data_IF_725059933626
#
_entry.id   IF_725059933626
#
_cell.length_a   1.000
_cell.length_b   1.000
_cell.length_c   1.000
_cell.angle_alpha   90.00
_cell.angle_beta   90.00
_cell.angle_gamma   90.00
#
_symmetry.space_group_name_H-M   'P 1'
#
loop_
_entity.id
_entity.type
_entity.pdbx_description
1 polymer ?
#
# COMPACT_ATOMS: atom_id res chain seq x y z
N UNK A 1 3.87 -20.96 -14.48
CA UNK A 1 2.00 -21.13 -14.25
C UNK A 1 1.15 -20.29 -15.08
N UNK A 2 0.49 -20.63 -16.35
CA UNK A 2 0.09 -19.20 -17.60
C UNK A 2 -0.94 -18.74 -16.14
N UNK A 3 -0.70 -17.46 -16.77
CA UNK A 3 -1.54 -16.45 -15.87
C UNK A 3 -0.87 -16.50 -14.55
N UNK A 4 -0.35 -16.06 -13.59
CA UNK A 4 0.41 -16.08 -13.30
C UNK A 4 0.54 -14.76 -12.24
N UNK A 5 0.42 -13.57 -12.62
CA UNK A 5 -0.13 -11.90 -12.44
C UNK A 5 -0.81 -11.36 -13.80
N UNK A 6 -2.01 -11.75 -13.57
CA UNK A 6 -3.05 -10.70 -14.79
C UNK A 6 -3.40 -9.47 -14.45
N UNK A 7 -3.25 -9.36 -12.70
CA UNK A 7 -3.49 -8.19 -12.33
C UNK A 7 -2.78 -7.27 -12.35
N UNK A 8 -1.42 -7.00 -12.36
CA UNK A 8 -0.76 -6.23 -12.51
C UNK A 8 0.77 -6.32 -14.03
N UNK A 9 0.75 -7.92 -14.29
CA UNK A 9 1.31 -8.44 -15.13
C UNK A 9 2.61 -8.78 -14.36
N UNK A 10 3.02 -9.98 -15.06
CA UNK A 10 4.15 -10.33 -14.50
C UNK A 10 5.67 -9.69 -14.74
N UNK A 11 5.87 -8.95 -15.21
CA UNK A 11 6.72 -7.84 -15.93
C UNK A 11 6.54 -7.13 -14.65
N UNK A 12 5.59 -6.29 -13.92
CA UNK A 12 5.44 -5.31 -12.66
C UNK A 12 4.61 -6.06 -11.64
N UNK A 13 5.02 -7.24 -11.20
CA UNK A 13 4.13 -7.92 -9.73
C UNK A 13 4.14 -6.90 -8.46
N UNK A 14 5.13 -5.95 -8.62
CA UNK A 14 4.89 -4.95 -6.93
C UNK A 14 4.47 -3.79 -7.83
N UNK A 15 4.07 -3.34 -9.18
CA UNK A 15 3.02 -2.29 -9.48
C UNK A 15 4.28 -1.21 -9.43
N UNK A 16 5.27 -1.35 -9.24
CA UNK A 16 6.38 -0.08 -9.01
C UNK A 16 6.13 0.65 -10.50
N UNK A 17 6.18 -0.09 -11.74
CA UNK A 17 6.13 0.54 -13.03
C UNK A 17 4.66 1.31 -13.57
N UNK A 18 4.10 0.81 -12.71
CA UNK A 18 2.59 1.49 -13.34
C UNK A 18 2.60 3.37 -13.04
N UNK A 19 2.42 4.13 -14.47
CA UNK A 19 2.13 4.85 -14.69
C UNK A 19 1.46 5.64 -13.40
N UNK A 20 1.83 7.19 -12.92
CA UNK A 20 0.97 7.75 -11.88
C UNK A 20 0.64 8.91 -12.10
N UNK A 21 -0.41 9.58 -12.23
CA UNK A 21 -1.10 10.63 -12.53
C UNK A 21 -1.45 11.27 -11.58
N UNK A 22 -0.99 12.32 -11.41
CA UNK A 22 -1.20 13.51 -9.72
C UNK A 22 -2.38 13.87 -10.57
N UNK A 23 -3.85 13.98 -9.28
CA UNK A 23 -4.83 14.85 -9.76
C UNK A 23 -4.62 15.88 -8.75
N UNK A 24 -4.85 17.40 -9.28
CA UNK A 24 -5.15 18.76 -8.31
C UNK A 24 -6.79 18.49 -7.90
N UNK A 25 -6.84 18.46 -6.74
CA UNK A 25 -7.92 18.98 -6.21
C UNK A 25 -8.00 20.15 -5.95
N UNK A 26 -9.60 20.15 -6.11
CA UNK A 26 -10.38 21.74 -5.56
C UNK A 26 -10.14 22.28 -4.22
N UNK A 27 -10.29 21.33 -3.14
CA UNK A 27 -9.36 21.00 -1.59
C UNK A 27 -7.81 20.57 -1.70
N UNK A 28 -7.05 21.09 -1.20
CA UNK A 28 -5.79 20.34 -1.19
C UNK A 28 -5.89 19.57 -0.15
N UNK A 29 -5.11 18.38 -0.69
CA UNK A 29 -4.93 17.55 0.65
C UNK A 29 -4.08 17.79 1.44
N UNK A 30 -4.06 17.63 2.86
CA UNK A 30 -3.42 18.20 3.45
C UNK A 30 -2.80 17.58 4.42
N UNK A 31 -1.59 16.65 4.78
CA UNK A 31 -1.10 16.09 6.13
C UNK A 31 -1.80 16.85 8.04
N UNK A 32 -2.26 16.03 8.62
CA UNK A 32 -2.83 16.69 9.89
C UNK A 32 -1.93 15.53 10.93
N UNK A 33 -1.37 16.34 12.10
CA UNK A 33 -1.18 15.19 12.87
C UNK A 33 -2.49 14.86 13.65
N UNK A 34 -1.74 13.41 13.93
CA UNK A 34 -2.76 12.43 14.47
C UNK A 34 -1.89 11.62 15.59
N UNK A 35 -2.08 11.15 16.74
CA UNK A 35 -1.56 10.25 17.65
C UNK A 35 -1.40 8.65 17.29
N UNK A 36 0.45 8.45 17.06
CA UNK A 36 0.62 7.32 16.04
C UNK A 36 -0.19 6.10 16.71
N UNK A 37 -0.24 6.08 17.46
CA UNK A 37 -0.99 4.55 18.16
C UNK A 37 -2.48 4.64 17.18
N UNK A 38 -3.42 6.04 16.94
CA UNK A 38 -4.48 5.81 16.10
C UNK A 38 -4.42 5.44 15.23
N UNK A 39 -3.22 5.50 14.40
CA UNK A 39 -2.64 5.94 13.11
C UNK A 39 -2.28 3.42 12.98
N UNK A 40 -1.66 3.21 13.86
CA UNK A 40 -0.96 2.03 13.98
C UNK A 40 -2.49 1.23 14.52
N UNK A 41 -3.11 1.47 14.85
CA UNK A 41 -4.82 0.50 14.85
C UNK A 41 -5.05 0.46 13.65
N UNK A 42 -5.22 1.58 13.00
CA UNK A 42 -6.08 1.49 11.82
C UNK A 42 -5.39 0.59 10.49
N UNK A 43 -4.14 0.64 10.69
CA UNK A 43 -3.05 -0.25 9.82
C UNK A 43 -3.01 -1.78 10.15
N UNK A 44 -2.97 -2.06 11.67
CA UNK A 44 -3.06 -3.56 11.88
C UNK A 44 -4.97 -3.89 11.75
N UNK A 45 -5.63 -3.04 11.63
CA UNK A 45 -7.39 -3.51 10.96
C UNK A 45 -6.98 -3.71 9.52
N UNK A 46 -6.64 -2.89 8.42
CA UNK A 46 -6.39 -3.43 7.55
C UNK A 46 -5.47 -4.75 6.63
N UNK A 47 -4.71 -5.07 7.81
CA UNK A 47 -3.52 -6.01 8.00
C UNK A 47 -4.56 -7.60 8.19
N UNK A 48 -5.41 -7.36 9.23
CA UNK A 48 -6.05 -8.55 9.53
C UNK A 48 -7.38 -8.56 8.22
N UNK A 49 -7.92 -7.46 7.87
CA UNK A 49 -8.65 -7.74 6.77
C UNK A 49 -7.88 -8.20 5.59
N UNK A 50 -6.71 -7.49 5.31
CA UNK A 50 -6.39 -8.22 3.86
C UNK A 50 -5.94 -10.34 4.08
N UNK A 51 -5.50 -10.46 5.59
CA UNK A 51 -5.32 -11.80 5.80
C UNK A 51 -6.90 -12.63 5.52
N UNK A 52 -8.07 -11.85 6.06
CA UNK A 52 -9.18 -12.24 5.92
C UNK A 52 -9.77 -12.42 4.35
N UNK A 53 -9.01 -11.47 3.92
CA UNK A 53 -9.22 -11.57 2.42
C UNK A 53 -9.20 -12.99 1.75
N UNK A 54 -7.33 -12.88 1.74
CA UNK A 54 -6.34 -14.27 1.06
C UNK A 54 -6.92 -15.27 1.64
N UNK A 55 -7.24 -15.68 3.37
CA UNK A 55 -8.02 -16.95 4.10
C UNK A 55 -9.07 -17.36 3.53
N UNK A 56 -10.05 -16.38 3.42
CA UNK A 56 -11.51 -17.13 2.92
C UNK A 56 -11.41 -17.12 1.35
N UNK A 57 -11.22 -16.56 0.76
CA UNK A 57 -11.32 -16.10 -1.08
C UNK A 57 -10.72 -17.30 -1.64
N UNK A 58 -9.47 -17.83 -1.52
CA UNK A 58 -8.33 -18.47 -1.93
C UNK A 58 -8.26 -19.76 -1.00
N UNK A 59 -8.00 -20.56 -1.67
CA UNK A 59 -7.81 -22.05 -1.05
C UNK A 59 -6.11 -22.84 -1.54
N UNK A 60 -5.95 -22.55 -2.33
CA UNK A 60 -4.66 -22.71 -2.98
C UNK A 60 -3.67 -21.94 -2.29
N UNK A 61 -2.75 -22.38 -1.28
CA UNK A 61 -1.47 -22.18 -0.27
C UNK A 61 -0.63 -21.24 -1.21
N UNK A 62 -0.31 -21.99 -2.73
CA UNK A 62 0.78 -21.35 -3.66
C UNK A 62 0.26 -20.36 -4.12
N UNK A 63 -1.42 -19.58 -4.37
CA UNK A 63 -1.68 -18.74 -4.96
C UNK A 63 -1.95 -17.55 -3.87
N UNK A 64 -2.80 -18.26 -2.60
CA UNK A 64 -2.60 -17.45 -0.87
C UNK A 64 -0.74 -16.99 -1.20
N UNK A 65 -0.04 -17.53 -1.48
CA UNK A 65 1.49 -16.75 -1.30
C UNK A 65 1.81 -16.08 -2.25
N UNK A 66 1.34 -16.43 -3.65
CA UNK A 66 1.66 -15.44 -4.21
C UNK A 66 0.61 -13.81 -4.12
N UNK A 67 -0.53 -13.87 -4.05
CA UNK A 67 -0.78 -12.60 -3.53
C UNK A 67 -0.51 -11.96 -2.03
N UNK A 68 0.23 -12.71 -1.69
CA UNK A 68 0.29 -12.38 -0.22
C UNK A 68 1.62 -11.49 -0.11
N UNK A 69 2.73 -11.84 -1.39
CA UNK A 69 4.02 -11.25 -1.60
C UNK A 69 3.65 -10.09 -2.65
N UNK A 70 2.48 -10.15 -3.72
CA UNK A 70 2.17 -9.15 -4.32
C UNK A 70 1.56 -7.94 -3.43
N UNK A 71 0.89 -7.99 -2.33
CA UNK A 71 0.49 -7.32 -1.56
C UNK A 71 2.02 -6.98 -0.83
N UNK A 72 2.66 -7.62 -0.21
CA UNK A 72 4.29 -7.48 0.46
C UNK A 72 4.97 -6.58 -0.46
N UNK A 73 5.31 -6.94 -1.39
CA UNK A 73 6.12 -5.99 -2.27
C UNK A 73 5.60 -4.60 -2.18
N UNK A 74 4.06 -4.48 -2.77
CA UNK A 74 3.41 -3.48 -3.23
C UNK A 74 3.79 -2.18 -2.10
N UNK A 75 3.69 -2.82 -0.66
CA UNK A 75 4.25 -1.94 0.59
C UNK A 75 5.70 -1.77 0.67
N UNK A 76 6.36 -2.51 0.41
CA UNK A 76 8.06 -2.43 0.02
C UNK A 76 8.27 -1.10 -1.21
N UNK A 77 7.57 -1.22 -1.74
CA UNK A 77 7.49 -0.05 -2.83
C UNK A 77 7.09 1.28 -2.34
N UNK A 78 6.03 1.32 -1.65
CA UNK A 78 5.84 2.62 -0.82
C UNK A 78 6.44 3.03 0.21
N UNK A 79 6.78 2.24 1.09
CA UNK A 79 8.04 2.10 1.80
C UNK A 79 9.35 3.17 1.12
N UNK A 80 9.97 2.83 -0.33
CA UNK A 80 10.92 3.48 -1.20
C UNK A 80 10.50 4.59 -1.59
N UNK A 81 8.80 4.90 -1.98
CA UNK A 81 8.04 6.44 -2.28
C UNK A 81 8.45 7.13 -0.91
N UNK A 82 8.30 6.82 0.33
CA UNK A 82 8.54 7.83 1.40
C UNK A 82 9.82 8.17 1.47
N UNK A 83 10.40 7.26 1.49
CA UNK A 83 12.02 7.39 1.33
C UNK A 83 12.63 8.12 0.18
N UNK A 84 11.62 8.13 -0.97
CA UNK A 84 12.01 9.32 -1.89
C UNK A 84 13.47 9.01 -2.95
N UNK A 85 12.86 7.33 -3.07
CA UNK A 85 14.38 6.43 -3.67
C UNK A 85 14.25 6.07 -4.90
N UNK A 86 12.69 6.20 -5.59
CA UNK A 86 11.92 5.63 -6.75
C UNK A 86 11.84 7.49 -7.14
N UNK A 87 11.43 7.72 -8.46
CA UNK A 87 11.01 8.60 -9.53
C UNK A 87 8.94 8.77 -8.88
N UNK A 88 8.59 8.35 -8.12
CA UNK A 88 6.99 8.44 -7.50
C UNK A 88 7.01 9.45 -6.90
N UNK A 89 5.87 9.83 -6.78
CA UNK A 89 5.45 10.99 -5.59
C UNK A 89 4.49 10.03 -4.29
N UNK A 90 4.73 10.58 -3.05
CA UNK A 90 4.30 9.75 -2.43
C UNK A 90 3.21 10.83 -2.48
N UNK A 91 2.20 9.12 -2.70
CA UNK A 91 0.56 9.83 -2.49
C UNK A 91 0.13 8.05 -2.57
N UNK A 92 -1.51 8.08 -3.00
CA UNK A 92 -2.17 7.16 -3.06
C UNK A 92 -3.39 7.45 -4.21
N UNK A 93 -3.58 6.59 -4.40
CA UNK A 93 -4.71 6.61 -5.69
C UNK A 93 -6.24 6.62 -5.01
N UNK A 94 -7.00 7.92 -5.64
CA UNK A 94 -7.86 7.79 -4.45
C UNK A 94 -9.45 7.18 -4.64
N UNK A 95 -9.44 6.96 -6.16
CA UNK A 95 -10.45 6.41 -6.26
C UNK A 95 -10.64 4.68 -5.91
N UNK A 96 -9.08 4.16 -5.63
CA UNK A 96 -8.98 3.02 -5.68
C UNK A 96 -9.23 2.92 -4.03
N UNK A 97 -7.92 3.71 -3.24
CA UNK A 97 -8.31 3.70 -1.51
C UNK A 97 -9.86 4.35 -1.05
N UNK A 98 -11.19 4.43 -1.59
CA UNK A 98 -12.29 4.96 -1.79
C UNK A 98 -13.55 3.67 -1.90
N UNK A 99 -12.40 2.52 -2.39
CA UNK A 99 -13.35 0.95 -2.24
C UNK A 99 -13.44 0.45 -0.78
N UNK A 100 -12.52 1.11 0.42
CA UNK A 100 -12.52 0.52 1.27
C UNK A 100 -13.74 -0.35 1.81
N UNK A 101 -14.78 0.47 1.78
CA UNK A 101 -15.97 0.23 2.32
C UNK A 101 -16.65 -1.18 1.36
N UNK A 102 -16.48 -1.42 0.43
CA UNK A 102 -17.10 -1.80 -0.23
C UNK A 102 -16.08 -3.65 -0.36
N UNK A 103 -15.30 -3.54 0.96
CA UNK A 103 -14.49 -5.18 1.36
C UNK A 103 -15.57 -6.28 1.76
N UNK A 104 -16.44 -5.25 2.38
CA UNK A 104 -17.45 -5.94 3.11
C UNK A 104 -18.76 -5.73 3.00
N UNK A 105 -19.69 -6.90 2.99
CA UNK A 105 -21.09 -6.71 2.82
C UNK A 105 -21.84 -5.65 4.01
N UNK A 106 -22.78 -5.21 4.16
CA UNK A 106 -23.62 -4.49 5.78
C UNK A 106 -23.73 -5.42 6.36
N UNK A 107 -23.15 -6.83 6.80
CA UNK A 107 -23.73 -8.02 7.47
C UNK A 107 -22.53 -7.99 8.01
N UNK A 108 -21.10 -7.37 7.88
CA UNK A 108 -19.74 -7.58 7.89
C UNK A 108 -19.33 -8.96 7.38
N UNK A 109 -20.10 -9.96 6.69
CA UNK A 109 -18.95 -10.72 5.67
C UNK A 109 -18.78 -10.45 4.42
N UNK A 110 -17.87 -11.16 4.38
CA UNK A 110 -16.80 -10.19 2.82
C UNK A 110 -17.25 -10.13 1.41
N UNK A 111 -17.43 -9.02 0.89
CA UNK A 111 -17.73 -9.26 -0.23
C UNK A 111 -16.93 -9.81 -1.81
N UNK A 112 -17.83 -10.53 -2.32
CA UNK A 112 -17.46 -10.95 -3.54
C UNK A 112 -17.61 -10.25 -4.89
N UNK A 113 -17.72 -8.90 -4.85
CA UNK A 113 -18.27 -8.12 -6.51
C UNK A 113 -16.89 -8.01 -6.49
N UNK A 114 -16.44 -7.69 -8.13
CA UNK A 114 -15.44 -7.61 -8.73
C UNK A 114 -15.19 -6.13 -8.24
N UNK A 115 -14.51 -5.53 -8.00
CA UNK A 115 -14.47 -4.23 -7.47
C UNK A 115 -13.79 -2.64 -8.88
N UNK A 116 -13.92 -3.25 -10.26
CA UNK A 116 -14.11 -2.48 -11.51
C UNK A 116 -13.06 -2.04 -12.01
N UNK A 117 -11.89 -2.72 -11.24
CA UNK A 117 -9.94 -2.06 -12.00
C UNK A 117 -9.26 -3.76 -11.89
N UNK A 118 -8.32 -2.96 -12.77
CA UNK A 118 -6.77 -3.92 -12.76
C UNK A 118 -5.88 -3.30 -12.61
N UNK A 119 -4.94 -4.23 -11.62
CA UNK A 119 -4.10 -3.60 -10.80
C UNK A 119 -2.51 -2.33 -11.71
N UNK A 120 -3.02 -2.74 -13.34
CA UNK A 120 -2.16 -1.57 -13.94
C UNK A 120 -2.85 -0.20 -13.73
N UNK A 121 -3.82 0.17 -13.69
CA UNK A 121 -4.64 0.93 -13.40
C UNK A 121 -4.36 1.69 -12.50
N UNK A 122 -3.94 1.33 -10.76
CA UNK A 122 -3.47 1.77 -9.88
C UNK A 122 -2.21 2.80 -9.97
N UNK A 123 -2.72 4.42 -9.61
CA UNK A 123 -1.51 5.34 -9.94
C UNK A 123 -2.97 6.03 -10.68
N UNK A 124 -3.44 5.98 -11.63
CA UNK A 124 -4.01 6.49 -12.58
C UNK A 124 -4.81 7.85 -11.79
N UNK A 125 -5.50 7.98 -10.35
CA UNK A 125 -5.93 9.19 -9.60
C UNK A 125 -5.24 9.74 -8.10
N UNK A 126 -4.02 9.48 -8.25
CA UNK A 126 -3.07 9.69 -7.24
C UNK A 126 -3.10 11.49 -6.69
N UNK A 127 -3.07 11.04 -5.45
CA UNK A 127 -3.75 12.57 -4.62
C UNK A 127 -2.07 12.06 -3.87
N UNK A 128 -1.52 13.65 -3.72
CA UNK A 128 -0.46 13.43 -2.78
C UNK A 128 -0.51 14.54 -2.05
N UNK A 129 -0.64 14.59 -0.88
CA UNK A 129 -0.76 15.14 0.46
C UNK A 129 0.37 16.37 0.46
N UNK A 130 0.10 17.46 0.72
CA UNK A 130 1.09 17.96 1.03
C UNK A 130 1.25 18.33 2.77
N UNK A 131 2.50 19.48 3.35
CA UNK A 131 2.06 19.57 4.24
C UNK A 131 3.60 18.75 4.92
N UNK A 132 4.13 17.50 4.62
CA UNK A 132 4.77 17.06 5.11
C UNK A 132 6.46 18.07 6.00
N UNK A 133 6.88 16.97 6.94
CA UNK A 133 8.28 18.00 7.27
C UNK A 133 9.62 17.48 6.26
N UNK A 134 9.02 16.53 5.27
CA UNK A 134 10.51 16.25 3.72
C UNK A 134 11.29 17.86 3.58
N UNK A 135 12.26 17.46 3.69
CA UNK A 135 13.44 18.62 3.39
C UNK A 135 14.43 17.92 2.46
N UNK A 136 14.80 18.63 1.35
CA UNK A 136 15.83 17.55 0.52
C UNK A 136 17.07 17.90 0.86
N UNK A 137 17.89 18.89 1.89
CA UNK A 137 19.02 18.50 2.47
C UNK A 137 18.85 17.80 3.37
N UNK A 138 18.10 17.50 4.61
CA UNK A 138 18.42 16.16 5.73
C UNK A 138 17.88 15.32 5.60
N UNK A 139 16.40 15.49 5.02
CA UNK A 139 15.43 14.44 4.88
C UNK A 139 15.93 13.09 4.07
N UNK A 140 16.74 12.83 3.73
CA UNK A 140 17.29 11.68 3.08
C UNK A 140 17.75 11.17 3.75
N UNK A 141 19.18 11.56 5.36
CA UNK A 141 19.83 10.93 6.01
C UNK A 141 18.65 10.88 6.99
N UNK A 142 17.76 11.50 7.46
CA UNK A 142 16.67 11.27 8.13
C UNK A 142 15.79 10.21 8.21
N UNK A 143 15.04 10.14 7.09
CA UNK A 143 14.77 8.79 6.82
C UNK A 143 15.51 7.67 6.57
N UNK A 144 16.80 7.86 6.57
CA UNK A 144 17.29 6.38 6.07
C UNK A 144 17.68 5.78 7.90
N UNK A 145 18.30 7.03 8.70
CA UNK A 145 17.98 6.29 9.89
C UNK A 145 16.88 6.27 10.66
N UNK A 146 15.61 6.72 10.53
CA UNK A 146 14.45 5.75 10.80
C UNK A 146 14.15 4.41 10.53
N UNK A 147 14.81 4.54 9.00
CA UNK A 147 14.32 2.94 8.60
C UNK A 147 15.02 1.76 9.00
N UNK A 148 16.48 2.38 8.90
CA UNK A 148 17.62 1.98 9.68
C UNK A 148 16.96 1.04 11.15
N UNK A 149 16.60 2.35 12.02
CA UNK A 149 16.13 1.82 13.51
C UNK A 149 14.84 0.47 13.71
N UNK A 150 14.11 0.98 12.72
CA UNK A 150 12.97 0.23 12.43
C UNK A 150 13.29 -1.03 12.03
N UNK A 151 13.92 -1.80 11.15
CA UNK A 151 14.45 -2.61 10.64
C UNK A 151 15.05 -3.79 12.05
N UNK A 152 16.08 -2.80 11.92
CA UNK A 152 16.76 -3.27 13.52
C UNK A 152 15.97 -4.19 14.53
N UNK A 153 14.84 -3.14 14.98
CA UNK A 153 13.70 -3.67 15.94
C UNK A 153 12.96 -4.71 15.57
N UNK A 154 12.51 -5.03 14.00
CA UNK A 154 11.89 -5.45 13.42
C UNK A 154 12.40 -7.24 13.40
N UNK A 155 14.37 -6.73 13.10
CA UNK A 155 14.69 -8.13 12.78
C UNK A 155 15.09 -8.54 14.41
N UNK A 156 15.44 -8.13 15.03
CA UNK A 156 15.09 -8.05 16.86
C UNK A 156 13.98 -9.01 17.20
N UNK A 157 13.24 -8.86 16.62
CA UNK A 157 11.88 -9.51 17.37
C UNK A 157 11.50 -11.12 16.36
N UNK A 158 12.22 -11.18 15.27
CA UNK A 158 12.21 -12.14 14.13
C UNK A 158 13.37 -13.25 14.52
N UNK A 159 14.16 -13.23 15.43
CA UNK A 159 15.29 -14.28 15.80
C UNK A 159 14.96 -14.42 17.50
N UNK A 160 13.79 -13.91 18.50
CA UNK A 160 13.53 -14.16 20.21
C UNK A 160 12.36 -15.74 19.05
#
# INVERSE_FOLDING_TARGET
MSGFDNFRGSGNFDGSQNAQVTVIEEQQTVCHTEQIEIIQQKLVVLQEIAKRQVLVHICEVETQTIVLEQFSSGLTVFQKDISRTTTKQVGYDKNVAGLVGNLTNPDGSLSTSDLGFNGTSVGSNTVVPSGSNWNNTQGPEAVQKALSAAQAAANATSAS
#
